data_IF_209708831378
#
_entry.id   IF_209708831378
#
_cell.length_a   1.000
_cell.length_b   1.000
_cell.length_c   1.000
_cell.angle_alpha   90.00
_cell.angle_beta   90.00
_cell.angle_gamma   90.00
#
_symmetry.space_group_name_H-M   'P 1'
#
loop_
_entity.id
_entity.type
_entity.pdbx_description
1 polymer ?
#
# COMPACT_ATOMS: atom_id res chain seq x y z
N UNK A 1 -12.06 19.45 -0.60
CA UNK A 1 -11.60 20.08 -1.80
C UNK A 1 -11.74 21.96 -2.00
N UNK A 2 -13.09 21.91 -2.16
CA UNK A 2 -13.66 23.59 -2.10
C UNK A 2 -13.23 24.22 -1.03
N UNK A 3 -13.44 23.57 0.34
CA UNK A 3 -13.26 24.39 1.55
C UNK A 3 -11.43 24.40 1.56
N UNK A 4 -11.16 23.67 1.13
CA UNK A 4 -9.05 23.74 0.85
C UNK A 4 -8.65 24.54 0.47
N UNK A 5 -9.60 25.07 -0.69
CA UNK A 5 -9.26 26.02 -1.77
C UNK A 5 -9.93 27.33 -1.37
N UNK A 6 -10.77 27.53 -0.61
CA UNK A 6 -11.57 28.62 -0.01
C UNK A 6 -10.64 28.81 0.99
N UNK A 7 -9.64 28.27 1.60
CA UNK A 7 -8.24 28.37 2.63
C UNK A 7 -7.16 28.51 2.16
N UNK A 8 -7.37 28.21 0.84
CA UNK A 8 -5.85 29.14 -0.04
C UNK A 8 -4.84 28.30 -0.26
N UNK A 9 -5.58 26.62 -0.01
CA UNK A 9 -4.84 25.48 -0.87
C UNK A 9 -4.55 25.34 -2.20
N UNK A 10 -3.08 25.69 -2.51
CA UNK A 10 -3.36 25.56 -4.15
C UNK A 10 -3.17 24.41 -4.61
N UNK A 11 -2.92 23.36 -3.74
CA UNK A 11 -3.02 22.00 -5.20
C UNK A 11 -3.88 20.42 -4.18
N UNK A 12 -4.53 19.89 -5.06
CA UNK A 12 -5.06 18.80 -3.71
C UNK A 12 -4.41 17.80 -5.26
N UNK A 13 -4.45 16.39 -4.27
CA UNK A 13 -3.69 15.06 -4.72
C UNK A 13 -4.96 13.87 -3.75
N UNK A 14 -5.18 13.51 -5.24
CA UNK A 14 -6.25 12.25 -4.64
C UNK A 14 -5.55 11.19 -4.78
N UNK A 15 -5.62 9.91 -3.93
CA UNK A 15 -5.06 8.58 -4.70
C UNK A 15 -6.09 7.57 -4.68
N UNK A 16 -5.69 6.71 -5.91
CA UNK A 16 -6.94 5.88 -6.01
C UNK A 16 -6.17 4.48 -6.11
N UNK A 17 -7.07 3.71 -5.02
CA UNK A 17 -6.68 2.47 -5.45
C UNK A 17 -7.23 1.59 -6.42
N UNK A 18 -6.14 1.12 -6.92
CA UNK A 18 -6.59 0.23 -8.35
C UNK A 18 -7.63 -1.11 -8.19
N UNK A 19 -7.89 -1.01 -6.91
CA UNK A 19 -9.01 -2.34 -6.69
C UNK A 19 -10.53 -1.77 -6.24
N UNK A 20 -10.73 -0.01 -6.69
CA UNK A 20 -11.81 -0.06 -6.54
C UNK A 20 -12.36 0.14 -7.86
N UNK A 21 -13.84 -0.12 -8.38
CA UNK A 21 -14.98 -0.61 -9.35
C UNK A 21 -15.17 0.80 -9.36
N UNK A 22 -14.50 2.26 -10.03
CA UNK A 22 -14.59 3.17 -10.63
C UNK A 22 -13.16 3.49 -11.53
N UNK A 23 -13.82 3.78 -12.57
CA UNK A 23 -11.94 4.56 -13.97
C UNK A 23 -11.87 5.43 -12.88
N UNK A 24 -10.41 5.54 -13.49
CA UNK A 24 -9.72 6.90 -12.73
C UNK A 24 -10.56 7.82 -13.61
N UNK A 25 -10.76 8.05 -14.98
CA UNK A 25 -11.44 9.13 -15.81
C UNK A 25 -12.60 9.08 -15.20
N UNK A 26 -13.41 8.16 -14.97
CA UNK A 26 -14.66 7.99 -14.80
C UNK A 26 -14.20 9.44 -13.09
N UNK A 27 -13.82 9.12 -12.27
CA UNK A 27 -13.37 9.84 -10.93
C UNK A 27 -12.81 11.53 -11.30
N UNK A 28 -12.23 11.47 -12.11
CA UNK A 28 -12.00 12.35 -12.86
C UNK A 28 -12.98 13.55 -13.39
N UNK A 29 -13.78 12.73 -13.72
CA UNK A 29 -14.66 13.32 -14.72
C UNK A 29 -16.32 13.95 -13.61
N UNK A 30 -16.05 12.98 -12.61
CA UNK A 30 -17.27 13.39 -11.44
C UNK A 30 -16.44 14.84 -10.76
N UNK A 31 -15.35 14.56 -10.34
CA UNK A 31 -14.59 15.45 -9.70
C UNK A 31 -14.70 17.24 -10.45
N UNK A 32 -14.50 17.02 -11.70
CA UNK A 32 -14.99 18.27 -12.45
C UNK A 32 -16.16 18.80 -12.53
N UNK A 33 -16.99 18.04 -12.66
CA UNK A 33 -18.58 18.15 -12.41
C UNK A 33 -18.76 18.53 -11.08
N UNK A 34 -18.17 18.53 -10.15
CA UNK A 34 -18.88 18.83 -9.09
C UNK A 34 -18.25 19.89 -8.26
N UNK A 35 -17.24 20.20 -8.94
CA UNK A 35 -16.28 21.11 -8.05
C UNK A 35 -15.72 22.28 -9.09
N UNK A 36 -15.84 22.07 -10.43
CA UNK A 36 -15.20 22.88 -11.94
C UNK A 36 -13.98 22.72 -11.35
N UNK A 37 -13.23 22.19 -10.94
CA UNK A 37 -11.99 22.24 -10.40
C UNK A 37 -11.46 20.78 -11.74
N UNK A 38 -10.51 21.45 -12.60
CA UNK A 38 -9.64 20.51 -13.57
C UNK A 38 -8.86 19.71 -12.83
N UNK A 39 -8.75 18.23 -13.36
CA UNK A 39 -7.92 17.09 -12.72
C UNK A 39 -6.99 16.68 -13.77
N UNK A 40 -5.98 16.65 -13.07
CA UNK A 40 -4.72 15.69 -14.07
C UNK A 40 -4.94 14.30 -13.60
N UNK A 41 -4.84 13.52 -14.89
CA UNK A 41 -4.67 12.03 -14.28
C UNK A 41 -3.43 11.57 -14.40
N UNK A 42 -2.89 11.05 -13.54
CA UNK A 42 -1.50 9.91 -13.68
C UNK A 42 -1.87 8.60 -12.99
N UNK A 43 -2.00 7.79 -13.99
CA UNK A 43 -1.61 5.98 -13.52
C UNK A 43 -0.18 5.53 -13.83
N UNK A 44 0.32 4.89 -12.88
CA UNK A 44 1.90 4.48 -12.35
C UNK A 44 1.87 3.19 -13.17
N UNK A 45 1.23 2.31 -13.40
CA UNK A 45 0.84 1.04 -13.46
C UNK A 45 1.90 0.40 -12.72
N UNK A 46 2.88 -0.19 -14.45
CA UNK A 46 3.82 -1.34 -14.22
C UNK A 46 5.24 -0.43 -13.33
N UNK A 47 5.28 0.76 -13.25
CA UNK A 47 6.47 1.53 -12.78
C UNK A 47 6.59 1.00 -11.25
N UNK A 48 5.57 0.74 -10.47
CA UNK A 48 5.59 0.75 -9.24
C UNK A 48 6.52 -0.68 -9.08
N UNK A 49 6.67 -1.70 -9.94
CA UNK A 49 6.93 -3.08 -9.93
C UNK A 49 8.26 -3.31 -10.05
N UNK A 50 9.18 -2.50 -10.85
CA UNK A 50 10.50 -1.97 -11.10
C UNK A 50 10.86 -1.20 -10.41
N UNK A 51 12.63 -0.63 -10.57
CA UNK A 51 13.59 -0.20 -9.91
C UNK A 51 14.73 -0.70 -9.20
N UNK A 52 15.14 -0.01 -8.22
CA UNK A 52 16.10 -0.42 -7.25
C UNK A 52 15.77 -0.85 -6.24
N UNK A 53 15.46 -2.06 -5.40
CA UNK A 53 15.06 -2.11 -4.08
C UNK A 53 15.42 -1.25 -2.68
N UNK A 54 14.81 -0.83 -2.16
CA UNK A 54 15.43 -0.15 -0.65
C UNK A 54 16.34 -0.60 -0.06
N UNK A 55 16.81 0.21 0.78
CA UNK A 55 17.90 -0.20 1.80
C UNK A 55 16.55 -1.33 3.01
N UNK A 56 16.08 -1.17 2.94
CA UNK A 56 15.14 -1.24 3.75
C UNK A 56 14.31 -2.96 3.36
N UNK A 57 14.09 -3.23 1.68
CA UNK A 57 13.63 -4.05 1.16
C UNK A 57 14.94 -5.36 1.10
N UNK A 58 16.20 -4.82 0.51
CA UNK A 58 17.06 -5.45 0.54
C UNK A 58 17.52 -6.28 2.24
N UNK A 59 17.73 -5.43 2.79
CA UNK A 59 17.67 -5.70 4.29
C UNK A 59 16.19 -7.09 4.65
N UNK A 60 15.12 -6.79 4.66
CA UNK A 60 14.05 -7.77 4.68
C UNK A 60 14.67 -8.73 4.01
N UNK A 61 14.13 -8.64 2.64
CA UNK A 61 14.52 -10.36 1.98
C UNK A 61 15.65 -11.27 2.29
N UNK A 62 16.81 -10.41 2.79
CA UNK A 62 18.06 -11.21 3.75
C UNK A 62 17.74 -11.61 4.56
N UNK A 63 17.18 -10.86 5.44
CA UNK A 63 16.79 -11.60 6.62
C UNK A 63 15.51 -13.01 6.69
N UNK A 64 14.44 -12.65 5.63
CA UNK A 64 13.19 -13.65 5.47
C UNK A 64 13.97 -14.82 4.59
N UNK A 65 15.49 -14.45 3.80
CA UNK A 65 15.50 -15.28 3.60
C UNK A 65 16.82 -16.34 4.11
N UNK A 66 17.49 -15.68 4.79
CA UNK A 66 18.40 -16.40 6.20
C UNK A 66 17.05 -17.53 6.93
N UNK A 67 16.08 -17.15 7.25
CA UNK A 67 15.07 -18.07 8.42
C UNK A 67 14.29 -18.92 7.33
N UNK A 68 14.27 -18.92 5.99
CA UNK A 68 13.91 -19.68 5.14
C UNK A 68 14.73 -20.81 5.33
N UNK A 69 15.93 -20.70 5.04
CA UNK A 69 17.30 -21.73 5.07
C UNK A 69 17.35 -22.44 6.11
N UNK A 70 17.28 -21.39 7.57
CA UNK A 70 16.99 -22.24 8.47
C UNK A 70 15.89 -23.35 9.03
N UNK A 71 14.79 -22.89 8.13
CA UNK A 71 13.80 -23.75 8.44
C UNK A 71 13.83 -25.46 7.67
N UNK A 72 14.66 -24.98 6.64
CA UNK A 72 14.84 -26.38 5.44
C UNK A 72 15.53 -27.23 6.44
N UNK A 73 16.94 -26.52 7.23
CA UNK A 73 17.79 -27.25 7.67
C UNK A 73 16.79 -28.16 8.71
N UNK A 74 15.97 -27.63 9.71
CA UNK A 74 15.44 -28.31 11.15
C UNK A 74 14.69 -28.79 9.82
N UNK A 75 14.19 -29.44 9.01
CA UNK A 75 13.28 -30.40 8.01
C UNK A 75 11.97 -29.77 8.30
N UNK A 76 11.63 -28.53 8.32
CA UNK A 76 10.57 -27.70 8.21
C UNK A 76 10.06 -28.18 6.99
N UNK A 77 8.52 -28.14 6.73
CA UNK A 77 8.06 -28.29 4.85
C UNK A 77 6.74 -27.44 4.98
N UNK A 78 6.59 -26.94 3.65
CA UNK A 78 5.57 -25.64 3.59
C UNK A 78 5.33 -24.92 4.72
N UNK A 79 6.49 -23.49 5.38
CA UNK A 79 6.66 -22.61 5.77
C UNK A 79 6.27 -21.18 4.56
N UNK A 80 4.96 -20.44 5.14
CA UNK A 80 5.48 -19.01 4.77
C UNK A 80 6.36 -18.32 5.84
N UNK A 81 6.92 -17.51 5.33
CA UNK A 81 7.78 -16.51 6.03
C UNK A 81 7.44 -15.38 5.94
N UNK A 82 7.41 -14.53 6.76
CA UNK A 82 7.31 -13.11 7.01
C UNK A 82 7.37 -11.79 8.21
N UNK A 83 6.81 -10.85 8.26
CA UNK A 83 7.69 -10.00 9.28
C UNK A 83 6.45 -9.47 10.32
N UNK A 84 6.14 -9.30 11.18
CA UNK A 84 5.82 -8.60 11.97
C UNK A 84 6.10 -7.82 13.58
N UNK A 85 5.92 -6.65 13.33
CA UNK A 85 6.60 -5.30 13.52
C UNK A 85 8.13 -5.57 13.45
N UNK A 86 9.27 -6.04 14.21
CA UNK A 86 10.47 -5.92 13.66
C UNK A 86 10.87 -8.00 13.50
N UNK A 87 9.98 -8.18 14.03
CA UNK A 87 10.36 -9.85 14.22
C UNK A 87 10.06 -10.39 13.05
N UNK A 88 11.21 -11.03 12.43
CA UNK A 88 10.80 -12.77 11.34
C UNK A 88 10.24 -13.70 11.78
N UNK A 89 8.77 -14.14 11.18
CA UNK A 89 8.37 -15.09 11.21
C UNK A 89 7.52 -15.93 10.82
N UNK A 90 7.48 -17.21 10.89
CA UNK A 90 6.97 -18.09 10.33
C UNK A 90 5.61 -19.06 10.40
N UNK A 91 4.90 -19.02 9.42
CA UNK A 91 3.54 -19.88 9.65
C UNK A 91 3.17 -21.54 9.12
N UNK A 92 2.72 -21.94 9.48
CA UNK A 92 2.47 -23.14 8.07
C UNK A 92 1.54 -22.48 7.11
N UNK A 93 2.11 -22.39 5.59
CA UNK A 93 1.55 -21.97 4.71
C UNK A 93 0.16 -22.12 4.24
N UNK A 94 -0.41 -23.28 4.70
CA UNK A 94 -2.11 -22.90 4.86
C UNK A 94 -2.92 -22.22 5.40
N UNK A 95 -2.03 -21.89 6.78
CA UNK A 95 -2.77 -20.92 8.01
C UNK A 95 -2.48 -19.34 7.40
N UNK A 96 -1.31 -19.69 7.01
CA UNK A 96 -0.61 -17.60 6.00
C UNK A 96 -1.79 -17.50 4.87
N UNK A 97 -2.20 -18.61 4.06
CA UNK A 97 -3.09 -18.15 2.90
C UNK A 97 -4.42 -17.81 3.59
N UNK A 98 -5.11 -18.48 4.48
CA UNK A 98 -6.21 -17.60 5.24
C UNK A 98 -6.62 -16.64 6.28
N UNK A 99 -5.41 -16.22 6.45
CA UNK A 99 -5.03 -14.92 7.10
C UNK A 99 -5.42 -13.73 6.25
N UNK A 100 -6.48 -12.93 7.16
CA UNK A 100 -6.70 -11.80 7.00
C UNK A 100 -6.31 -10.70 6.66
N UNK A 101 -6.35 -10.04 6.02
CA UNK A 101 -5.32 -8.62 5.46
C UNK A 101 -6.25 -7.32 6.40
N UNK A 102 -6.01 -7.19 7.66
CA UNK A 102 -6.62 -6.05 7.57
C UNK A 102 -6.15 -4.76 7.86
N UNK A 103 -6.36 -3.50 7.73
CA UNK A 103 -5.34 -1.88 7.61
C UNK A 103 -5.43 -1.29 8.92
N UNK A 104 -4.81 -0.81 9.23
CA UNK A 104 -4.81 0.37 10.41
C UNK A 104 -5.70 1.67 10.58
N UNK A 105 -6.55 1.58 10.80
CA UNK A 105 -7.83 2.90 10.33
C UNK A 105 -7.21 4.08 11.19
N UNK A 106 -6.40 4.11 11.94
CA UNK A 106 -5.69 5.25 12.71
C UNK A 106 -5.37 6.42 11.81
N UNK A 107 -4.43 5.35 11.00
CA UNK A 107 -3.35 5.92 9.73
C UNK A 107 -4.67 6.53 8.73
N UNK A 108 -5.71 5.81 8.66
CA UNK A 108 -6.55 6.64 7.44
C UNK A 108 -7.24 7.94 8.54
N UNK A 109 -7.30 7.63 9.33
CA UNK A 109 -8.17 8.91 10.63
C UNK A 109 -6.89 10.21 10.75
N UNK A 110 -5.32 9.79 10.85
CA UNK A 110 -4.66 10.76 10.87
C UNK A 110 -3.71 11.60 9.09
N UNK A 111 -4.33 10.51 8.15
CA UNK A 111 -4.32 11.31 6.76
C UNK A 111 -5.45 12.49 6.70
N UNK A 112 -6.51 12.04 6.90
CA UNK A 112 -8.21 13.17 7.33
C UNK A 112 -7.79 14.33 8.11
N UNK A 113 -7.15 14.15 9.28
CA UNK A 113 -6.49 14.89 9.85
C UNK A 113 -5.88 15.82 9.11
N UNK A 114 -4.77 15.34 9.00
CA UNK A 114 -4.02 16.09 7.58
C UNK A 114 -3.99 16.83 6.72
N UNK A 115 -4.96 16.25 5.96
CA UNK A 115 -5.25 16.67 5.20
C UNK A 115 -6.18 18.56 5.10
N UNK A 116 -6.26 18.89 5.72
CA UNK A 116 -6.78 19.86 5.71
C UNK A 116 -6.52 20.93 4.98
#
# INVERSE_FOLDING_TARGET
>A
MVQGRNRGKLHNIIIKAEGIDMSTQELADTLKERTGMETKIVVLGYIQRGGSPTARDRMLASRMAYKAVELLQEGSESRAVGINGSEIVHYELGDALQMKRDYDKKVMELADILSI
#
